data_IF_364325530762
#
_entry.id   IF_364325530762
#
_cell.length_a   1.000
_cell.length_b   1.000
_cell.length_c   1.000
_cell.angle_alpha   90.00
_cell.angle_beta   90.00
_cell.angle_gamma   90.00
#
_symmetry.space_group_name_H-M   'P 1'
#
loop_
_entity.id
_entity.type
_entity.pdbx_description
1 polymer ?
#
# COMPACT_ATOMS: atom_id res chain seq x y z
N UNK A 1 14.32 -14.96 3.62
CA UNK A 1 14.82 -13.75 3.77
C UNK A 1 15.50 -13.22 3.27
N UNK A 2 16.60 -13.28 2.51
CA UNK A 2 17.33 -13.16 1.41
C UNK A 2 16.69 -12.85 0.18
N UNK A 3 15.72 -13.01 -0.46
CA UNK A 3 14.74 -12.91 -1.83
C UNK A 3 14.71 -11.75 -1.69
N UNK A 4 13.65 -10.92 -0.85
CA UNK A 4 13.04 -9.64 -1.30
C UNK A 4 13.81 -8.76 -0.98
N UNK A 5 15.06 -8.99 0.15
CA UNK A 5 16.24 -7.94 0.40
C UNK A 5 17.02 -8.06 -0.93
N UNK A 6 17.70 -9.17 -1.31
CA UNK A 6 18.44 -9.23 -2.44
C UNK A 6 17.76 -8.75 -4.01
N UNK A 7 17.00 -8.84 -4.12
CA UNK A 7 16.43 -8.42 -5.48
C UNK A 7 15.91 -6.85 -5.69
N UNK A 8 15.72 -6.15 -4.62
CA UNK A 8 15.39 -4.65 -4.84
C UNK A 8 16.71 -4.24 -3.76
N UNK A 9 17.33 -4.20 -2.68
CA UNK A 9 17.85 -3.33 -1.88
C UNK A 9 19.34 -4.26 -1.70
N UNK A 10 20.13 -2.92 -1.92
CA UNK A 10 21.64 -3.77 -1.97
C UNK A 10 21.88 -3.26 0.00
N UNK A 11 21.43 -3.84 0.59
CA UNK A 11 21.19 -3.47 2.32
C UNK A 11 21.21 -1.87 2.45
N UNK A 12 21.18 -0.82 1.21
CA UNK A 12 21.28 0.25 1.97
C UNK A 12 19.67 0.67 1.81
N UNK A 13 19.62 1.57 2.68
CA UNK A 13 17.98 1.92 3.35
C UNK A 13 17.77 3.05 2.76
N UNK A 14 18.91 3.89 2.21
CA UNK A 14 18.64 4.88 1.52
C UNK A 14 19.74 5.59 -0.18
N UNK A 15 19.24 4.37 -1.18
CA UNK A 15 20.02 4.85 -2.30
C UNK A 15 19.63 5.87 -2.91
N UNK A 16 20.88 6.69 -3.55
CA UNK A 16 20.94 7.82 -3.90
C UNK A 16 20.07 7.61 -5.63
N UNK A 17 19.06 8.57 -6.16
CA UNK A 17 17.98 8.15 -7.40
C UNK A 17 18.90 8.99 -8.03
N UNK A 18 19.28 8.91 -9.23
CA UNK A 18 19.96 9.92 -10.86
C UNK A 18 19.00 10.62 -10.94
N UNK A 19 18.90 12.14 -11.07
CA UNK A 19 18.07 13.18 -11.79
C UNK A 19 16.83 13.01 -10.48
N UNK A 20 16.94 12.69 -9.03
CA UNK A 20 15.42 12.91 -8.73
C UNK A 20 15.27 14.38 -8.13
N UNK A 21 16.27 15.34 -8.45
CA UNK A 21 15.68 17.02 -8.25
C UNK A 21 15.13 17.01 -9.39
N UNK A 22 15.21 16.42 -10.36
CA UNK A 22 14.69 16.85 -11.51
C UNK A 22 13.03 16.41 -11.33
N UNK A 23 13.10 15.54 -11.32
CA UNK A 23 11.90 14.57 -10.68
C UNK A 23 10.90 15.17 -10.03
N UNK A 24 11.67 15.55 -8.99
CA UNK A 24 10.91 16.28 -7.65
C UNK A 24 10.20 17.45 -8.23
N UNK A 25 10.95 18.82 -9.32
CA UNK A 25 10.51 19.78 -9.51
C UNK A 25 9.87 19.32 -10.80
N UNK A 26 9.38 18.48 -11.20
CA UNK A 26 8.58 18.17 -12.36
C UNK A 26 7.02 18.04 -11.68
N UNK A 27 7.40 17.33 -10.45
CA UNK A 27 6.34 16.72 -9.53
C UNK A 27 5.82 18.34 -9.22
N UNK A 28 6.41 18.95 -8.33
CA UNK A 28 5.87 20.24 -7.74
C UNK A 28 5.20 21.24 -8.96
N UNK A 29 5.86 21.33 -9.78
CA UNK A 29 5.14 21.97 -10.98
C UNK A 29 3.68 21.31 -11.80
N UNK A 30 3.72 20.13 -11.86
CA UNK A 30 2.30 19.32 -12.53
C UNK A 30 1.66 19.87 -11.31
N UNK A 31 1.80 19.43 -9.63
CA UNK A 31 0.90 20.08 -9.34
C UNK A 31 0.39 21.37 -8.78
N UNK A 32 1.34 22.50 -9.00
CA UNK A 32 1.05 23.99 -9.14
C UNK A 32 -0.11 23.93 -10.47
N UNK A 33 -0.12 23.22 -11.59
CA UNK A 33 -0.72 23.39 -12.51
C UNK A 33 -2.06 22.74 -12.39
N UNK A 34 -1.87 21.43 -11.50
CA UNK A 34 -3.35 21.50 -11.26
C UNK A 34 -4.30 22.46 -10.32
N UNK A 35 -3.71 22.78 -9.56
CA UNK A 35 -4.46 24.03 -8.74
C UNK A 35 -4.58 25.62 -9.25
N UNK A 36 -4.13 24.85 -10.60
CA UNK A 36 -3.95 26.84 -11.14
C UNK A 36 -2.99 27.60 -10.62
N UNK A 37 -1.98 27.22 -10.02
CA UNK A 37 -1.30 27.93 -9.22
C UNK A 37 0.15 28.47 -10.10
N UNK A 38 0.35 29.66 -10.50
CA UNK A 38 1.94 29.90 -11.63
C UNK A 38 3.22 29.61 -10.96
N UNK A 39 3.98 28.78 -11.24
CA UNK A 39 5.01 28.28 -10.96
C UNK A 39 5.91 29.33 -10.42
N UNK A 40 6.53 30.77 -10.98
CA UNK A 40 6.63 31.37 -10.19
C UNK A 40 6.65 32.19 -8.70
N UNK A 41 5.03 31.96 -8.28
CA UNK A 41 4.78 31.61 -7.02
C UNK A 41 5.03 30.74 -5.97
N UNK A 42 4.94 29.43 -6.51
CA UNK A 42 5.51 28.16 -5.77
C UNK A 42 7.09 28.31 -6.17
N UNK A 43 8.23 28.71 -6.96
CA UNK A 43 9.37 29.08 -6.61
C UNK A 43 9.67 29.87 -5.61
N UNK A 44 9.02 30.85 -5.86
CA UNK A 44 9.17 32.07 -4.43
C UNK A 44 8.93 31.55 -2.95
N UNK A 45 7.72 30.69 -3.02
CA UNK A 45 7.35 29.92 -2.05
C UNK A 45 8.62 29.36 -1.23
N UNK A 46 9.25 28.58 -2.14
CA UNK A 46 10.36 27.72 -2.03
C UNK A 46 11.43 28.21 -1.88
N UNK A 47 12.49 29.58 -1.99
CA UNK A 47 13.12 30.50 -1.93
C UNK A 47 12.79 30.53 -0.06
N UNK A 48 12.10 30.40 1.00
CA UNK A 48 11.73 30.09 2.45
C UNK A 48 12.70 29.34 3.06
N UNK A 49 13.38 29.82 3.88
CA UNK A 49 14.71 28.65 4.39
C UNK A 49 14.03 28.03 5.47
N UNK A 50 14.69 26.87 5.68
CA UNK A 50 13.95 26.04 6.23
C UNK A 50 15.03 25.51 7.55
N UNK A 51 14.46 24.90 8.36
CA UNK A 51 15.27 24.65 9.85
C UNK A 51 16.98 24.78 9.59
N UNK A 52 17.16 24.19 8.67
CA UNK A 52 19.03 24.20 8.69
C UNK A 52 19.56 25.27 7.71
N UNK A 53 18.76 26.55 7.59
CA UNK A 53 19.49 27.59 6.89
C UNK A 53 19.54 27.70 5.76
N UNK A 54 19.15 26.88 5.15
CA UNK A 54 19.17 26.93 3.65
C UNK A 54 17.84 26.84 3.12
N UNK A 55 17.36 27.31 2.07
CA UNK A 55 16.17 27.44 1.31
C UNK A 55 15.40 26.30 0.66
N UNK A 56 14.35 26.17 0.74
CA UNK A 56 13.65 24.54 0.40
C UNK A 56 14.04 24.11 -0.84
N UNK A 57 14.31 25.59 -2.04
CA UNK A 57 14.92 25.82 -3.27
C UNK A 57 16.13 24.88 -3.76
N UNK A 58 17.08 25.27 -2.59
CA UNK A 58 18.23 25.32 -2.65
C UNK A 58 18.69 23.69 -2.30
N UNK A 59 17.63 22.88 -1.30
CA UNK A 59 18.09 21.50 -0.62
C UNK A 59 17.21 21.11 -1.98
N UNK A 60 15.73 21.04 -2.25
CA UNK A 60 15.43 20.41 -3.94
C UNK A 60 16.65 20.31 -5.16
N UNK A 61 17.31 21.43 -5.35
CA UNK A 61 18.58 20.98 -6.64
C UNK A 61 19.27 20.04 -5.84
N UNK A 62 19.70 19.71 -4.63
CA UNK A 62 20.93 19.01 -4.42
C UNK A 62 19.81 18.17 -3.78
N UNK A 63 18.59 17.49 -3.81
CA UNK A 63 18.59 16.01 -3.48
C UNK A 63 18.71 15.02 -4.37
N UNK A 64 19.34 14.33 -3.83
CA UNK A 64 19.37 12.47 -4.02
C UNK A 64 19.20 11.51 -3.91
N UNK A 65 18.49 11.56 -2.65
CA UNK A 65 17.73 10.35 -2.34
C UNK A 65 16.31 10.61 -1.28
N UNK A 66 14.98 9.47 -1.60
CA UNK A 66 14.24 9.74 -1.06
C UNK A 66 14.25 9.97 0.58
N UNK A 67 14.76 9.37 1.51
CA UNK A 67 14.70 9.93 2.72
C UNK A 67 15.31 11.61 2.57
N UNK A 68 15.72 11.95 1.80
CA UNK A 68 16.53 13.38 1.43
C UNK A 68 15.01 14.54 1.46
N UNK A 69 14.50 13.86 0.31
CA UNK A 69 13.24 14.36 -0.15
C UNK A 69 11.99 14.47 0.77
N UNK A 70 11.93 13.21 1.41
CA UNK A 70 11.23 13.26 2.11
C UNK A 70 11.30 13.72 3.55
N UNK A 71 12.57 13.78 3.96
CA UNK A 71 12.85 15.08 5.00
C UNK A 71 12.56 16.85 4.86
N UNK A 72 12.98 16.84 3.25
CA UNK A 72 12.80 18.46 2.85
C UNK A 72 11.03 18.43 3.11
N UNK A 73 10.12 17.77 2.82
CA UNK A 73 8.87 17.82 2.77
C UNK A 73 8.08 17.72 4.10
N UNK A 74 8.74 16.73 4.97
CA UNK A 74 8.31 17.21 6.43
C UNK A 74 8.56 18.58 7.15
N UNK A 75 9.70 19.15 6.75
CA UNK A 75 10.11 20.18 7.40
C UNK A 75 9.01 21.36 7.29
N UNK A 76 8.59 20.91 6.21
CA UNK A 76 7.80 22.28 4.87
C UNK A 76 6.90 22.13 5.48
N UNK A 77 5.95 20.90 5.92
CA UNK A 77 4.81 20.67 6.43
C UNK A 77 4.36 21.04 7.71
N UNK A 78 5.37 21.15 8.64
CA UNK A 78 5.43 20.95 9.83
C UNK A 78 6.01 22.77 10.22
N UNK A 79 6.20 23.69 9.13
CA UNK A 79 5.96 25.05 9.44
C UNK A 79 4.96 25.27 9.81
N UNK A 80 3.37 25.02 9.16
CA UNK A 80 2.54 25.05 9.22
C UNK A 80 1.90 24.61 10.84
N UNK A 81 1.14 25.18 11.89
CA UNK A 81 0.55 24.29 12.68
C UNK A 81 -0.60 23.13 12.44
N UNK A 82 -0.59 22.30 13.07
CA UNK A 82 -1.11 21.07 12.34
C UNK A 82 -1.02 20.64 11.12
N UNK A 83 0.33 21.22 10.30
CA UNK A 83 0.68 20.79 9.01
C UNK A 83 0.46 19.26 8.98
N UNK A 84 1.27 18.62 9.74
CA UNK A 84 1.32 16.88 9.75
C UNK A 84 0.26 15.86 9.48
N UNK A 85 -1.13 16.59 10.56
CA UNK A 85 -2.09 16.11 10.52
C UNK A 85 -3.03 17.05 9.02
N UNK A 86 -2.85 17.77 8.54
CA UNK A 86 -3.67 18.19 7.33
C UNK A 86 -2.93 17.79 6.55
N UNK A 87 -1.81 17.86 5.88
CA UNK A 87 -0.69 17.76 4.57
C UNK A 87 -0.17 17.13 4.23
N UNK A 88 -0.10 16.07 5.60
CA UNK A 88 0.94 14.46 5.73
C UNK A 88 0.91 13.83 4.64
N UNK A 89 -0.28 14.06 4.22
CA UNK A 89 -0.28 12.68 2.65
C UNK A 89 -0.17 13.47 1.40
N UNK A 90 0.29 14.94 1.66
CA UNK A 90 0.98 15.90 0.50
C UNK A 90 2.49 15.21 0.35
N UNK A 91 3.44 14.59 1.18
CA UNK A 91 4.26 14.02 0.82
C UNK A 91 4.57 13.18 0.07
N UNK A 92 5.29 12.99 -1.21
CA UNK A 92 4.99 11.99 -2.58
C UNK A 92 5.55 10.90 -2.03
N UNK A 93 6.97 10.82 -0.98
CA UNK A 93 7.01 9.84 -0.61
C UNK A 93 6.44 8.83 -0.36
N UNK A 94 5.63 7.51 -0.50
CA UNK A 94 4.75 6.54 0.22
C UNK A 94 5.60 5.52 0.90
N UNK A 95 6.41 5.16 0.24
CA UNK A 95 7.32 3.61 0.77
C UNK A 95 9.14 4.11 1.18
N UNK A 96 9.75 3.39 1.78
CA UNK A 96 11.28 4.00 2.37
C UNK A 96 11.84 2.95 2.80
N UNK A 97 13.21 3.31 3.38
CA UNK A 97 13.98 1.94 3.92
C UNK A 97 14.37 0.50 2.94
N UNK A 98 15.13 -0.22 3.84
CA UNK A 98 15.39 -1.20 3.04
C UNK A 98 14.66 -2.48 2.78
N UNK A 99 13.82 -2.10 2.99
CA UNK A 99 12.50 -3.57 2.68
C UNK A 99 11.07 -2.42 1.76
N UNK A 100 11.86 -1.02 1.53
CA UNK A 100 10.44 -0.23 0.48
C UNK A 100 9.47 -0.32 1.25
N UNK A 101 8.80 -0.38 2.64
CA UNK A 101 7.73 -0.39 3.14
C UNK A 101 7.34 0.78 3.06
N UNK A 102 5.73 0.75 2.58
CA UNK A 102 4.38 1.90 2.80
C UNK A 102 4.37 2.74 3.96
N UNK A 103 4.45 3.76 4.20
CA UNK A 103 4.67 4.88 5.47
C UNK A 103 3.27 4.69 6.11
N UNK A 104 1.53 4.74 5.02
CA UNK A 104 1.03 4.58 6.07
C UNK A 104 0.37 3.00 6.73
N UNK A 105 1.53 1.76 5.77
CA UNK A 105 1.27 0.65 6.65
C UNK A 105 1.70 0.37 7.96
N UNK A 106 3.66 0.93 8.01
CA UNK A 106 3.95 1.79 9.26
C UNK A 106 3.57 2.37 10.11
N UNK A 107 3.05 3.55 10.07
CA UNK A 107 2.18 4.26 10.97
C UNK A 107 0.95 3.68 11.37
N UNK A 108 0.01 3.10 10.86
CA UNK A 108 -1.47 1.90 10.71
C UNK A 108 -0.56 0.71 12.25
N UNK A 109 0.49 0.01 11.93
CA UNK A 109 1.37 -0.60 12.74
C UNK A 109 2.05 -0.20 13.99
N UNK A 110 2.56 0.63 14.13
CA UNK A 110 2.99 1.51 14.88
C UNK A 110 2.97 1.22 15.97
N UNK A 111 1.35 1.13 16.77
CA UNK A 111 0.89 0.23 17.90
C UNK A 111 2.35 -1.17 18.28
N UNK A 112 2.91 -1.31 19.48
CA UNK A 112 3.87 -2.23 19.84
C UNK A 112 5.25 -2.28 19.64
N UNK A 113 5.60 -1.07 18.67
CA UNK A 113 7.10 -1.29 18.15
C UNK A 113 7.79 -0.46 19.72
N UNK A 114 9.30 -1.72 19.62
CA UNK A 114 9.77 -1.49 21.02
C UNK A 114 10.99 -1.04 21.21
N UNK A 115 11.05 -0.27 20.04
CA UNK A 115 11.94 1.35 20.34
C UNK A 115 11.49 2.07 20.20
N UNK A 116 12.67 3.55 20.47
CA UNK A 116 12.53 4.71 20.51
C UNK A 116 12.55 5.37 19.38
N UNK A 117 11.23 5.98 18.93
CA UNK A 117 11.35 7.25 17.81
C UNK A 117 11.71 8.31 18.03
N UNK A 118 12.77 8.33 16.85
CA UNK A 118 13.07 10.29 16.87
C UNK A 118 12.50 10.99 15.48
N UNK A 119 11.18 11.44 16.06
CA UNK A 119 10.45 11.71 15.11
C UNK A 119 8.85 11.39 14.47
N UNK A 120 9.31 10.91 13.78
CA UNK A 120 7.87 10.37 13.02
C UNK A 120 8.51 8.82 12.74
N UNK A 121 7.26 8.27 12.60
CA UNK A 121 7.40 6.77 12.38
C UNK A 121 7.67 6.83 10.96
N UNK A 122 7.60 7.71 10.20
CA UNK A 122 7.60 8.18 8.68
C UNK A 122 9.79 8.36 8.51
N UNK A 123 10.11 9.11 9.47
CA UNK A 123 11.41 9.07 9.59
C UNK A 123 11.71 7.42 9.92
N UNK A 124 11.33 6.74 10.58
CA UNK A 124 11.88 5.79 11.47
C UNK A 124 11.66 4.58 10.34
N UNK A 125 10.81 4.44 9.61
CA UNK A 125 10.85 3.95 8.50
C UNK A 125 12.13 3.84 7.07
N UNK A 126 12.75 4.71 7.26
CA UNK A 126 13.72 5.30 6.46
C UNK A 126 15.41 4.56 7.21
N UNK A 127 14.60 4.38 8.80
CA UNK A 127 16.32 3.61 9.54
C UNK A 127 16.20 2.43 8.63
N UNK A 128 17.37 1.96 9.11
CA UNK A 128 17.94 0.24 8.82
C UNK A 128 16.80 -0.89 9.77
N UNK A 129 16.90 -0.22 11.10
CA UNK A 129 15.78 -0.51 11.99
C UNK A 129 14.68 -0.93 12.02
N UNK A 130 14.16 0.65 11.38
CA UNK A 130 12.62 0.85 11.67
C UNK A 130 12.10 -0.32 9.92
N UNK A 131 12.87 0.16 8.86
CA UNK A 131 12.30 -0.40 7.49
C UNK A 131 12.45 -1.74 7.45
N UNK A 132 13.49 -2.67 8.21
CA UNK A 132 13.85 -4.20 8.71
C UNK A 132 12.37 -4.77 9.31
N UNK A 133 11.91 -3.64 10.58
CA UNK A 133 11.17 -4.09 11.53
C UNK A 133 9.62 -4.34 10.91
N UNK A 134 9.57 -3.26 10.33
CA UNK A 134 8.22 -2.76 9.95
C UNK A 134 7.68 -3.68 8.13
N UNK A 135 8.91 -4.21 7.63
CA UNK A 135 8.96 -4.81 6.59
C UNK A 135 8.97 -6.79 7.06
N UNK A 136 9.63 -6.30 7.78
CA UNK A 136 9.17 -8.01 9.07
C UNK A 136 7.65 -8.19 8.82
N UNK A 137 7.40 -6.83 9.37
CA UNK A 137 6.42 -6.93 10.02
C UNK A 137 4.83 -7.23 8.81
N UNK A 138 5.00 -6.57 8.03
CA UNK A 138 3.96 -6.22 6.39
C UNK A 138 4.25 -8.09 5.78
N UNK A 139 5.43 -8.60 5.97
CA UNK A 139 6.10 -9.72 5.69
C UNK A 139 5.40 -11.36 6.07
N UNK A 140 5.59 -10.66 7.30
CA UNK A 140 5.22 -12.03 8.39
C UNK A 140 4.09 -11.88 9.31
N UNK A 141 3.75 -10.86 9.62
CA UNK A 141 3.04 -9.87 10.97
C UNK A 141 1.46 -10.58 10.90
N UNK A 142 1.25 -11.39 9.57
CA UNK A 142 -0.16 -11.80 9.60
C UNK A 142 0.08 -13.21 9.74
N UNK A 143 -1.33 -13.90 9.75
CA UNK A 143 -1.38 -15.28 9.73
C UNK A 143 -1.91 -15.56 8.29
N UNK A 144 -1.34 -16.59 7.77
CA UNK A 144 -1.66 -17.00 6.41
C UNK A 144 -1.31 -18.01 5.86
N UNK A 145 -2.30 -18.93 5.24
CA UNK A 145 -2.70 -20.12 4.86
C UNK A 145 -1.63 -20.64 4.03
N UNK A 146 -0.81 -20.07 3.14
CA UNK A 146 -0.02 -20.33 1.91
C UNK A 146 0.55 -21.75 1.87
N UNK A 147 0.74 -22.30 0.94
CA UNK A 147 1.90 -23.37 0.77
C UNK A 147 2.60 -23.25 -0.07
N UNK A 148 3.06 -22.15 -0.26
CA UNK A 148 4.02 -21.56 -1.10
C UNK A 148 4.51 -20.14 -0.30
N UNK A 149 5.24 -19.36 -0.17
CA UNK A 149 6.30 -18.61 0.10
C UNK A 149 6.11 -17.43 -0.51
N UNK A 150 5.89 -17.67 -2.11
CA UNK A 150 5.88 -16.72 -3.12
C UNK A 150 4.79 -16.16 -3.29
N UNK A 151 3.48 -16.54 -2.42
CA UNK A 151 2.13 -15.77 -2.36
C UNK A 151 2.32 -14.54 -1.01
N UNK A 152 3.37 -14.70 -0.03
CA UNK A 152 3.51 -13.72 0.88
C UNK A 152 4.66 -12.67 0.23
N UNK A 153 5.38 -12.87 -0.72
CA UNK A 153 5.86 -11.82 -1.30
C UNK A 153 5.04 -11.04 -2.44
N UNK A 154 3.55 -11.97 -3.13
CA UNK A 154 2.79 -11.24 -4.07
C UNK A 154 2.59 -10.58 -2.89
N UNK A 155 1.88 -10.45 -2.08
CA UNK A 155 0.89 -9.85 -1.10
C UNK A 155 1.98 -8.79 -0.18
N UNK A 156 3.24 -8.60 -0.38
CA UNK A 156 4.30 -7.92 0.35
C UNK A 156 3.82 -6.43 -0.32
N UNK A 157 3.45 -6.76 -1.92
CA UNK A 157 3.84 -5.40 -3.25
C UNK A 157 2.21 -5.58 -3.17
N UNK A 158 0.96 -6.12 -2.84
CA UNK A 158 -0.09 -5.56 -3.42
C UNK A 158 -1.18 -5.78 -2.20
N UNK A 159 -1.07 -5.96 -0.68
CA UNK A 159 -1.21 -5.81 0.56
C UNK A 159 -1.69 -7.39 0.80
N UNK A 160 -1.67 -7.24 2.25
CA UNK A 160 -2.42 -8.78 3.54
C UNK A 160 -3.54 -9.26 2.38
N UNK A 161 -3.14 -10.46 1.88
CA UNK A 161 -4.39 -11.29 1.98
C UNK A 161 -4.62 -11.07 0.50
N UNK A 162 -4.22 -10.27 -0.66
CA UNK A 162 -4.13 -9.78 -1.80
C UNK A 162 -4.25 -11.26 -2.37
N UNK A 163 -2.66 -12.47 -2.72
CA UNK A 163 -2.67 -13.94 -3.31
C UNK A 163 -4.00 -14.59 -3.24
N UNK A 164 -4.93 -14.79 -2.21
CA UNK A 164 -5.61 -15.31 -1.61
C UNK A 164 -7.03 -14.92 -2.50
N UNK A 165 -7.16 -13.29 -2.42
CA UNK A 165 -8.15 -12.71 -2.80
C UNK A 165 -8.65 -13.02 -4.14
N UNK A 166 -7.08 -13.10 -4.25
CA UNK A 166 -7.10 -13.02 -6.33
C UNK A 166 -7.45 -14.45 -6.28
N UNK A 167 -6.72 -15.24 -6.17
CA UNK A 167 -7.80 -16.98 -5.72
C UNK A 167 -9.36 -17.08 -6.06
N UNK A 168 -9.43 -16.96 -5.10
CA UNK A 168 -11.26 -16.13 -4.91
C UNK A 168 -11.73 -15.59 -6.47
N UNK A 169 -10.64 -14.30 -6.16
CA UNK A 169 -11.50 -13.68 -7.97
C UNK A 169 -11.68 -14.74 -9.07
N UNK A 170 -10.67 -15.61 -8.99
CA UNK A 170 -10.50 -16.81 -10.00
C UNK A 170 -11.19 -18.01 -9.93
N UNK A 171 -12.04 -18.28 -8.76
CA UNK A 171 -12.99 -19.41 -8.41
C UNK A 171 -14.51 -18.87 -8.38
N UNK A 172 -14.55 -17.43 -8.84
CA UNK A 172 -15.61 -16.37 -8.77
C UNK A 172 -15.86 -16.43 -10.42
N UNK A 173 -14.68 -15.83 -11.09
CA UNK A 173 -14.60 -16.15 -12.30
C UNK A 173 -14.87 -17.45 -13.04
N UNK A 174 -14.52 -18.69 -12.58
CA UNK A 174 -15.11 -19.70 -12.87
C UNK A 174 -16.66 -20.46 -12.91
N UNK A 175 -16.61 -19.74 -11.71
CA UNK A 175 -17.91 -20.80 -11.25
C UNK A 175 -19.57 -19.93 -12.12
N UNK A 176 -19.20 -18.09 -12.07
CA UNK A 176 -20.51 -17.01 -12.98
C UNK A 176 -20.09 -17.19 -14.32
N UNK A 177 -18.89 -17.38 -15.11
CA UNK A 177 -18.53 -16.73 -16.16
C UNK A 177 -17.94 -15.49 -16.41
N UNK A 178 -18.02 -15.09 -15.34
CA UNK A 178 -17.90 -13.44 -15.38
C UNK A 178 -16.08 -13.57 -15.58
N UNK A 179 -15.94 -12.66 -16.44
CA UNK A 179 -13.69 -12.22 -16.01
C UNK A 179 -13.72 -11.41 -15.49
N UNK A 180 -13.08 -11.51 -14.40
CA UNK A 180 -12.08 -10.54 -13.41
C UNK A 180 -11.12 -10.38 -13.53
N UNK A 181 -10.60 -9.22 -12.97
CA UNK A 181 -9.34 -8.99 -12.87
C UNK A 181 -9.06 -9.58 -11.41
N UNK A 182 -7.65 -9.93 -11.94
CA UNK A 182 -7.26 -11.04 -10.44
C UNK A 182 -6.31 -10.12 -9.32
N UNK A 183 -6.78 -8.97 -9.20
CA UNK A 183 -6.26 -7.46 -8.03
C UNK A 183 -6.39 -8.20 -7.19
N UNK A 184 -7.03 -8.82 -5.98
CA UNK A 184 -7.13 -9.01 -4.92
C UNK A 184 -8.30 -8.23 -4.14
N UNK A 185 -8.63 -7.09 -4.70
CA UNK A 185 -9.47 -6.13 -4.62
C UNK A 185 -11.24 -6.76 -4.36
N UNK A 186 -11.51 -7.27 -3.31
CA UNK A 186 -12.81 -8.11 -3.57
C UNK A 186 -14.09 -6.57 -3.49
N UNK A 187 -13.94 -5.67 -2.72
CA UNK A 187 -14.42 -4.81 -2.42
C UNK A 187 -14.11 -3.64 -3.06
N UNK A 188 -14.90 -2.23 -3.27
CA UNK A 188 -14.91 -0.90 -3.20
C UNK A 188 -14.64 -0.27 -1.57
N UNK A 189 -13.43 -0.15 -1.15
CA UNK A 189 -13.19 0.11 0.34
C UNK A 189 -13.49 1.53 0.61
N UNK A 190 -14.59 2.18 1.91
CA UNK A 190 -14.65 3.14 1.88
C UNK A 190 -16.33 3.66 0.92
N UNK A 191 -16.40 2.68 0.41
CA UNK A 191 -17.86 3.14 -0.63
C UNK A 191 -18.86 1.33 -0.16
N UNK A 192 -20.14 2.11 -0.51
CA UNK A 192 -21.58 1.34 -0.11
C UNK A 192 -21.27 0.51 -1.50
N UNK A 193 -21.42 1.61 -2.42
CA UNK A 193 -21.31 0.73 -3.72
C UNK A 193 -20.55 -0.60 -3.82
N UNK A 194 -21.36 -1.61 -4.77
CA UNK A 194 -20.74 -2.66 -4.89
C UNK A 194 -19.65 -2.36 -6.43
N UNK A 195 -18.43 -3.47 -5.79
CA UNK A 195 -17.56 -3.66 -7.49
C UNK A 195 -17.73 -5.02 -7.75
N UNK A 196 -16.81 -4.96 -9.19
CA UNK A 196 -16.94 -5.81 -10.16
C UNK A 196 -17.02 -7.40 -9.10
N UNK A 197 -15.98 -7.51 -8.45
CA UNK A 197 -15.92 -8.62 -7.71
C UNK A 197 -17.54 -8.85 -7.17
N UNK A 198 -17.87 -7.70 -6.33
CA UNK A 198 -18.77 -8.14 -5.71
C UNK A 198 -20.01 -8.56 -6.59
N UNK A 199 -20.03 -7.41 -7.44
CA UNK A 199 -21.22 -7.69 -8.82
C UNK A 199 -21.57 -9.42 -9.44
N UNK A 200 -20.18 -10.10 -9.46
CA UNK A 200 -19.82 -11.08 -10.13
C UNK A 200 -20.47 -12.39 -9.21
N UNK A 201 -20.18 -12.30 -7.60
CA UNK A 201 -20.64 -13.41 -6.75
C UNK A 201 -22.42 -12.61 -6.57
N UNK A 202 -22.75 -11.35 -6.95
CA UNK A 202 -24.14 -11.40 -6.55
C UNK A 202 -24.79 -12.68 -7.50
N UNK A 203 -24.51 -12.78 -8.71
CA UNK A 203 -24.82 -13.70 -9.25
C UNK A 203 -25.03 -14.66 -9.25
N UNK A 204 -24.28 -15.28 -8.45
CA UNK A 204 -24.20 -16.58 -7.77
C UNK A 204 -25.12 -16.75 -6.39
N UNK A 205 -25.43 -15.76 -5.89
CA UNK A 205 -26.66 -15.79 -4.62
C UNK A 205 -27.41 -16.68 -4.56
N UNK A 206 -28.15 -17.12 -5.41
CA UNK A 206 -29.26 -17.90 -5.55
C UNK A 206 -29.03 -19.51 -5.65
N UNK A 207 -27.76 -19.49 -6.23
CA UNK A 207 -27.12 -21.17 -6.37
C UNK A 207 -26.52 -21.40 -5.40
N UNK A 208 -25.73 -20.11 -4.61
CA UNK A 208 -25.20 -20.21 -2.63
C UNK A 208 -26.25 -20.48 -1.69
N UNK A 209 -27.64 -19.62 -1.51
CA UNK A 209 -28.19 -19.52 -0.96
C UNK A 209 -27.84 -18.25 0.09
N UNK A 210 -27.64 -17.50 -0.62
CA UNK A 210 -26.47 -16.45 0.40
C UNK A 210 -26.91 -15.11 0.08
N UNK A 211 -27.41 -14.44 1.00
CA UNK A 211 -28.33 -12.96 0.50
C UNK A 211 -27.41 -11.77 0.06
N UNK A 212 -27.79 -10.95 -0.50
CA UNK A 212 -26.80 -9.85 -1.19
C UNK A 212 -25.88 -9.28 0.06
N UNK A 213 -26.65 -8.74 1.34
CA UNK A 213 -26.22 -8.40 2.03
C UNK A 213 -25.08 -9.37 3.17
N UNK A 214 -25.36 -10.65 3.14
CA UNK A 214 -24.37 -11.22 3.48
C UNK A 214 -23.00 -11.83 2.88
N UNK A 215 -22.96 -11.78 1.45
CA UNK A 215 -21.93 -11.76 0.45
C UNK A 215 -21.29 -10.53 0.76
N UNK A 216 -21.75 -9.48 0.53
CA UNK A 216 -21.09 -8.19 1.39
C UNK A 216 -20.18 -7.95 2.64
N UNK A 217 -21.29 -8.79 3.56
CA UNK A 217 -20.47 -8.25 4.76
C UNK A 217 -19.19 -9.75 5.22
N UNK A 218 -19.06 -11.08 3.80
CA UNK A 218 -18.13 -11.72 3.84
C UNK A 218 -17.10 -11.27 3.26
N UNK A 219 -17.48 -9.80 2.37
CA UNK A 219 -16.37 -9.95 1.24
C UNK A 219 -15.87 -8.58 2.27
N UNK A 220 -16.22 -7.88 3.05
CA UNK A 220 -15.95 -6.71 3.97
C UNK A 220 -14.61 -7.90 4.88
N UNK A 221 -14.78 -9.09 4.90
CA UNK A 221 -13.34 -9.45 5.81
C UNK A 221 -12.22 -9.86 4.67
N UNK A 222 -12.37 -9.29 3.78
CA UNK A 222 -10.77 -9.84 2.51
C UNK A 222 -9.94 -9.28 2.98
N UNK A 223 -9.39 -8.34 3.92
CA UNK A 223 -8.36 -8.28 4.31
C UNK A 223 -7.76 -8.74 6.00
N UNK A 224 -8.48 -10.00 6.15
CA UNK A 224 -8.37 -10.62 7.61
C UNK A 224 -8.63 -12.15 7.22
N UNK A 225 -8.22 -12.74 7.97
CA UNK A 225 -7.81 -14.73 7.95
C UNK A 225 -9.58 -15.07 8.49
N UNK A 226 -10.42 -14.99 8.60
CA UNK A 226 -11.63 -15.27 8.92
C UNK A 226 -12.95 -14.91 7.68
N UNK A 227 -12.27 -14.10 6.64
CA UNK A 227 -12.49 -14.83 5.09
C UNK A 227 -12.78 -15.90 4.84
N UNK A 228 -11.55 -16.77 4.94
CA UNK A 228 -11.28 -18.28 4.08
C UNK A 228 -12.37 -19.11 5.23
N UNK A 229 -12.55 -18.50 6.48
CA UNK A 229 -14.29 -19.47 7.47
C UNK A 229 -15.19 -19.04 7.05
N UNK A 230 -15.71 -17.53 6.03
CA UNK A 230 -16.87 -17.59 5.37
C UNK A 230 -17.74 -18.73 4.56
N UNK A 231 -18.75 -19.35 4.92
CA UNK A 231 -19.64 -19.80 4.07
C UNK A 231 -19.18 -19.29 2.35
N UNK A 232 -19.43 -18.55 2.38
CA UNK A 232 -19.17 -17.64 0.71
C UNK A 232 -18.26 -18.54 -0.05
N UNK A 233 -16.20 -17.80 1.03
CA UNK A 233 -15.46 -18.32 0.65
C UNK A 233 -15.76 -19.84 0.52
N UNK A 234 -15.99 -20.92 1.31
CA UNK A 234 -16.02 -22.47 0.95
C UNK A 234 -16.95 -22.31 0.31
N UNK A 235 -17.80 -21.82 -0.22
CA UNK A 235 -19.04 -22.29 -1.15
C UNK A 235 -18.76 -21.92 -2.47
N UNK A 236 -18.14 -21.27 -2.46
CA UNK A 236 -17.42 -20.70 -4.01
C UNK A 236 -16.05 -21.26 -4.62
N UNK A 237 -15.89 -21.71 -3.73
CA UNK A 237 -14.57 -22.75 -4.26
C UNK A 237 -15.00 -24.14 -4.50
N UNK A 238 -15.87 -24.40 -3.95
CA UNK A 238 -16.83 -25.95 -3.93
C UNK A 238 -17.55 -25.54 -5.18
N UNK A 239 -17.77 -24.40 -5.39
CA UNK A 239 -18.89 -24.33 -6.87
C UNK A 239 -17.92 -24.30 -7.87
N UNK A 240 -16.57 -23.55 -7.98
CA UNK A 240 -15.55 -23.23 -8.99
C UNK A 240 -15.14 -25.04 -8.99
N UNK A 241 -14.69 -25.96 -8.29
CA UNK A 241 -14.01 -26.72 -8.12
C UNK A 241 -14.78 -28.00 -8.95
N UNK A 242 -16.30 -28.19 -8.60
CA UNK A 242 -17.72 -28.61 -9.52
C UNK A 242 -17.48 -28.28 -11.05
N UNK A 243 -17.18 -26.95 -11.01
CA UNK A 243 -17.58 -26.28 -12.80
C UNK A 243 -16.06 -26.83 -12.98
N UNK A 244 -15.13 -27.06 -13.03
CA UNK A 244 -13.53 -27.49 -13.41
C UNK A 244 -13.33 -29.07 -13.66
N UNK A 245 -14.27 -30.19 -13.32
CA UNK A 245 -14.10 -31.17 -13.20
C UNK A 245 -12.86 -31.57 -12.77
N UNK A 246 -11.63 -30.11 -11.73
CA UNK A 246 -10.83 -30.67 -10.76
C UNK A 246 -10.27 -29.83 -10.16
N UNK A 247 -9.72 -30.51 -8.85
CA UNK A 247 -9.73 -29.93 -7.45
C UNK A 247 -8.93 -28.06 -7.89
N UNK A 248 -9.11 -27.07 -7.63
CA UNK A 248 -8.39 -25.88 -7.76
C UNK A 248 -7.89 -25.65 -6.27
N UNK A 249 -6.66 -25.59 -6.01
CA UNK A 249 -5.70 -25.57 -4.74
C UNK A 249 -5.73 -24.39 -4.43
N UNK A 250 -6.31 -24.27 -3.08
CA UNK A 250 -5.96 -23.21 -1.87
C UNK A 250 -4.93 -22.61 -1.46
#
# INVERSE_FOLDING_TARGET
MLAVTGQESTFHADPQVPGLSKIAWQEIDRRADKLHIPHFVVRTALLLKSPNGKSYSERLDKVRSEKELSAIFDDFIDMVPMGQRLFGSLNPVRTGGPMQVSIAFAEAHAKGYPYPIDGSIRREVFSRRGGMYFGIMHLLGYPANYSRSLYRFADFNAGWYASRNAAFQSAVSQASGIPLALDGDLIIYGSDKPGTTELAVRTLAKRLDISHSAIRRALEKGDTLEFEDTDLYRQVFALADKTAGKKTAA
#
